data_IF_458273584425
#
_entry.id   IF_458273584425
#
_cell.length_a   1.000
_cell.length_b   1.000
_cell.length_c   1.000
_cell.angle_alpha   90.00
_cell.angle_beta   90.00
_cell.angle_gamma   90.00
#
_symmetry.space_group_name_H-M   'P 1'
#
loop_
_entity.id
_entity.type
_entity.pdbx_description
1 polymer ?
#
# COMPACT_ATOMS: atom_id res chain seq x y z
N UNK A 1 18.25 13.71 -33.74
CA UNK A 1 18.97 13.96 -32.59
C UNK A 1 18.49 14.81 -32.01
N UNK A 2 18.09 14.15 -30.69
CA UNK A 2 17.43 14.74 -29.80
C UNK A 2 18.12 16.28 -29.06
N UNK A 3 17.84 16.92 -28.49
CA UNK A 3 18.77 17.51 -27.68
C UNK A 3 18.51 17.22 -26.33
N UNK A 4 20.07 17.44 -25.33
CA UNK A 4 19.28 17.08 -24.04
C UNK A 4 19.63 18.14 -23.49
N UNK A 5 17.98 18.64 -22.52
CA UNK A 5 18.27 20.03 -21.55
C UNK A 5 18.57 19.78 -20.54
N UNK A 6 19.83 20.37 -20.28
CA UNK A 6 20.36 20.69 -19.40
C UNK A 6 19.43 20.76 -18.12
N UNK A 7 18.99 19.83 -17.04
CA UNK A 7 18.32 20.82 -15.47
C UNK A 7 19.63 21.16 -14.82
N UNK A 8 19.58 22.42 -15.15
CA UNK A 8 20.45 23.79 -13.72
C UNK A 8 19.35 23.75 -13.04
N UNK A 9 19.02 23.09 -11.68
CA UNK A 9 18.20 24.15 -11.33
C UNK A 9 18.22 23.91 -9.82
N UNK A 10 18.79 24.81 -9.02
CA UNK A 10 19.43 25.91 -8.10
C UNK A 10 18.73 24.88 -6.96
N UNK A 11 19.30 24.67 -6.29
CA UNK A 11 19.47 23.81 -4.53
C UNK A 11 18.40 24.71 -3.24
N UNK A 12 17.60 25.80 -3.76
CA UNK A 12 17.46 26.62 -2.59
C UNK A 12 15.83 27.07 -2.83
N UNK A 13 15.32 26.44 -3.93
CA UNK A 13 13.58 26.31 -3.89
C UNK A 13 12.61 25.06 -4.00
N UNK A 14 13.33 24.37 -3.49
CA UNK A 14 12.58 22.86 -3.26
C UNK A 14 11.74 22.46 -1.72
N UNK A 15 11.53 23.68 -0.95
CA UNK A 15 10.58 23.60 0.05
C UNK A 15 9.38 23.76 -0.16
N UNK A 16 8.48 23.66 -1.29
CA UNK A 16 7.62 23.86 -1.57
C UNK A 16 6.53 22.87 -2.93
N UNK A 17 7.46 21.70 -2.97
CA UNK A 17 6.59 20.63 -3.61
C UNK A 17 6.16 20.16 -2.82
N UNK A 18 5.10 20.10 -3.25
CA UNK A 18 3.86 19.07 -2.73
C UNK A 18 4.45 17.62 -2.25
N UNK A 19 4.75 17.21 -0.85
CA UNK A 19 5.30 15.98 -1.04
C UNK A 19 3.91 15.22 -0.91
N UNK A 20 3.72 15.14 -2.17
CA UNK A 20 2.57 14.04 -2.21
C UNK A 20 3.48 12.42 -1.77
N UNK A 21 2.77 11.88 -0.39
CA UNK A 21 3.40 10.46 -0.31
C UNK A 21 3.11 9.56 -1.57
N UNK A 22 4.31 8.61 -1.78
CA UNK A 22 4.16 7.63 -2.17
C UNK A 22 3.24 6.51 -2.25
N UNK A 23 2.58 6.10 -3.32
CA UNK A 23 1.36 5.33 -3.35
C UNK A 23 2.08 3.98 -2.91
N UNK A 24 0.95 3.23 -3.23
CA UNK A 24 1.10 1.67 -3.25
C UNK A 24 1.91 1.66 -4.44
N UNK A 25 2.91 0.26 -4.74
CA UNK A 25 3.42 0.25 -6.47
C UNK A 25 4.53 0.90 -6.71
N UNK A 26 4.81 2.53 -5.99
CA UNK A 26 5.43 3.32 -6.59
C UNK A 26 6.81 3.35 -6.06
N UNK A 27 7.49 3.61 -6.84
CA UNK A 27 9.19 3.57 -6.34
C UNK A 27 9.62 3.88 -5.26
N UNK A 28 10.60 3.83 -4.43
CA UNK A 28 10.93 3.79 -3.00
C UNK A 28 12.06 4.04 -3.13
N UNK A 29 13.38 4.70 -2.10
CA UNK A 29 14.49 5.07 -2.02
C UNK A 29 14.68 5.06 -0.70
N UNK A 30 13.80 4.26 -0.24
CA UNK A 30 14.63 4.58 1.76
C UNK A 30 13.94 5.44 2.59
N UNK A 31 13.42 6.79 1.87
CA UNK A 31 13.57 8.34 2.69
C UNK A 31 12.32 7.45 3.98
N UNK A 32 12.53 8.57 4.96
CA UNK A 32 11.85 7.79 5.99
C UNK A 32 10.29 8.82 5.76
N UNK A 33 9.38 8.12 5.83
CA UNK A 33 7.41 8.29 5.18
C UNK A 33 7.71 9.09 3.79
N UNK A 34 8.62 8.94 3.07
CA UNK A 34 8.15 8.74 2.11
C UNK A 34 6.68 8.22 1.26
N UNK A 35 6.29 7.08 2.20
CA UNK A 35 5.38 6.08 1.57
C UNK A 35 4.05 6.27 2.12
N UNK A 36 2.93 6.54 1.46
CA UNK A 36 1.43 6.57 2.30
C UNK A 36 1.69 6.06 3.87
N UNK A 37 0.47 6.34 4.48
CA UNK A 37 0.63 5.98 5.81
C UNK A 37 0.34 4.40 5.53
N UNK A 38 0.92 3.57 6.62
CA UNK A 38 1.00 1.86 7.26
C UNK A 38 1.57 1.49 5.72
N UNK A 39 2.28 1.99 5.08
CA UNK A 39 3.15 1.36 3.93
C UNK A 39 4.71 1.84 4.53
N UNK A 40 5.56 1.07 3.93
CA UNK A 40 6.58 0.55 3.98
C UNK A 40 7.28 0.56 2.88
N UNK A 41 8.83 1.48 2.59
CA UNK A 41 9.42 0.72 1.47
C UNK A 41 10.07 -0.56 1.09
N UNK A 42 9.78 -2.28 0.58
CA UNK A 42 10.02 -2.75 0.17
C UNK A 42 11.50 -2.90 -0.11
N UNK A 43 12.98 -3.71 0.51
CA UNK A 43 13.73 -3.98 -0.34
C UNK A 43 14.14 -4.63 -1.61
N UNK A 44 13.16 -5.63 -1.60
CA UNK A 44 13.02 -6.45 -2.71
C UNK A 44 12.49 -5.73 -4.29
N UNK A 45 10.96 -5.09 -4.14
CA UNK A 45 10.90 -4.47 -4.97
C UNK A 45 11.06 -2.96 -5.20
N UNK A 46 11.94 -2.30 -4.59
CA UNK A 46 12.05 -0.95 -4.03
C UNK A 46 10.92 -0.26 -4.26
N UNK A 47 9.33 -0.67 -3.91
CA UNK A 47 8.51 -0.14 -3.95
C UNK A 47 7.82 -0.04 -2.27
N UNK A 48 6.83 1.13 -2.66
CA UNK A 48 5.77 0.91 -1.29
C UNK A 48 5.26 0.15 -1.45
N UNK A 49 4.53 -0.68 0.09
CA UNK A 49 3.69 -1.67 -0.28
C UNK A 49 3.03 -1.86 1.02
N UNK A 50 2.06 -2.04 1.52
CA UNK A 50 1.16 -2.21 2.82
C UNK A 50 2.12 -2.90 3.86
N UNK A 51 2.07 -2.28 4.77
CA UNK A 51 2.55 -3.32 6.02
C UNK A 51 1.74 -4.47 6.33
N UNK A 52 2.06 -5.25 7.21
CA UNK A 52 1.15 -6.38 7.88
C UNK A 52 0.16 -5.96 8.44
N UNK A 53 -1.34 -6.34 8.21
CA UNK A 53 -2.54 -5.91 8.44
C UNK A 53 -3.03 -4.70 7.74
N UNK A 54 -2.65 -4.32 6.63
CA UNK A 54 -3.28 -3.22 5.72
C UNK A 54 -3.25 -3.95 4.08
N UNK A 55 -3.96 -3.63 3.28
CA UNK A 55 -4.20 -3.79 2.04
C UNK A 55 -4.24 -2.36 1.22
N UNK A 56 -3.79 -2.49 -0.21
CA UNK A 56 -4.01 -1.92 -0.86
C UNK A 56 -4.99 -1.33 -1.49
N UNK A 57 -6.15 0.16 -1.41
CA UNK A 57 -6.77 0.67 -2.03
C UNK A 57 -7.27 1.33 -2.23
N UNK A 58 -7.15 1.93 -3.48
CA UNK A 58 -7.26 3.34 -3.84
C UNK A 58 -5.96 4.45 -3.64
N UNK A 59 -4.62 4.02 -3.88
CA UNK A 59 -3.32 4.46 -3.63
C UNK A 59 -3.05 4.54 -2.34
N UNK A 60 -3.95 4.19 -1.24
CA UNK A 60 -3.76 3.94 0.08
C UNK A 60 -3.57 2.20 0.59
N UNK A 61 -2.92 2.57 2.07
CA UNK A 61 -2.98 1.54 3.07
C UNK A 61 -4.30 1.54 4.11
N UNK A 62 -5.35 0.16 3.83
CA UNK A 62 -6.46 0.10 4.66
C UNK A 62 -6.34 -0.80 5.34
N UNK A 63 -6.91 -1.06 6.27
CA UNK A 63 -6.81 -2.03 7.26
C UNK A 63 -7.67 -3.26 7.06
N UNK A 64 -7.11 -4.78 7.36
CA UNK A 64 -7.62 -5.95 6.59
C UNK A 64 -9.20 -6.05 7.52
N UNK A 65 -9.75 -6.52 6.24
CA UNK A 65 -11.08 -6.62 7.05
C UNK A 65 -11.36 -8.19 7.44
N UNK A 66 -12.41 -8.21 8.60
CA UNK A 66 -12.74 -9.61 9.51
C UNK A 66 -13.66 -9.86 8.75
N UNK A 67 -14.26 -11.19 9.21
CA UNK A 67 -15.42 -11.72 8.62
C UNK A 67 -16.58 -10.77 8.31
N UNK A 68 -16.53 -10.24 7.80
CA UNK A 68 -17.93 -8.84 7.34
C UNK A 68 -17.32 -8.53 5.98
N UNK A 69 -18.16 -7.37 5.36
CA UNK A 69 -18.18 -7.54 3.72
C UNK A 69 -17.91 -7.24 3.20
N UNK A 70 -16.72 -7.41 2.27
CA UNK A 70 -16.00 -7.07 1.42
C UNK A 70 -15.96 -6.96 -0.63
N UNK A 71 -15.45 -6.95 -1.05
CA UNK A 71 -15.36 -5.86 -2.68
C UNK A 71 -14.64 -6.49 -3.66
N UNK A 72 -14.04 -7.63 -2.94
CA UNK A 72 -13.31 -8.57 -4.23
C UNK A 72 -11.76 -7.70 -4.41
N UNK A 73 -11.73 -6.93 -3.41
CA UNK A 73 -10.11 -6.42 -3.80
C UNK A 73 -9.41 -7.82 -3.43
N UNK A 74 -8.09 -7.71 -3.77
CA UNK A 74 -6.91 -8.67 -3.66
C UNK A 74 -6.38 -8.22 -2.05
N UNK A 75 -6.60 -9.28 -1.18
CA UNK A 75 -5.68 -9.35 -0.05
C UNK A 75 -6.54 -7.84 1.15
N UNK A 76 -7.90 -7.79 0.96
CA UNK A 76 -8.68 -7.31 1.62
C UNK A 76 -9.11 -8.06 2.75
N UNK A 77 -9.09 -9.44 2.57
CA UNK A 77 -9.28 -9.91 4.29
C UNK A 77 -8.46 -10.00 4.67
N UNK A 78 -8.18 -9.87 6.00
CA UNK A 78 -7.40 -10.88 7.16
C UNK A 78 -6.89 -12.26 6.40
N UNK A 79 -5.24 -12.36 6.58
CA UNK A 79 -4.63 -13.34 6.41
C UNK A 79 -5.91 -14.74 6.97
N UNK A 80 -5.05 -15.51 5.75
CA UNK A 80 -5.96 -17.07 5.77
C UNK A 80 -7.47 -16.69 6.05
N UNK A 81 -8.21 -15.53 4.91
CA UNK A 81 -9.78 -15.50 5.25
C UNK A 81 -9.91 -14.79 3.26
N UNK A 82 -10.42 -15.16 2.80
CA UNK A 82 -10.75 -14.68 1.52
C UNK A 82 -12.12 -13.99 0.59
N UNK A 83 -12.60 -12.82 0.27
CA UNK A 83 -13.50 -12.63 -0.10
C UNK A 83 -14.57 -13.58 -1.25
N UNK A 84 -15.65 -14.33 -0.21
CA UNK A 84 -16.66 -15.08 -1.19
C UNK A 84 -17.92 -14.58 -1.21
N UNK A 85 -18.46 -14.35 -2.42
CA UNK A 85 -19.87 -13.72 -2.78
C UNK A 85 -19.18 -11.95 -1.85
N UNK A 86 -20.03 -11.58 -0.99
CA UNK A 86 -19.76 -10.57 -0.26
C UNK A 86 -19.28 -10.32 1.09
N UNK A 87 -18.55 -11.60 1.63
CA UNK A 87 -18.49 -11.20 2.51
C UNK A 87 -16.80 -12.41 2.74
N UNK A 88 -15.54 -11.71 3.41
CA UNK A 88 -14.94 -12.49 4.04
C UNK A 88 -15.35 -13.99 4.60
N UNK A 89 -14.29 -15.13 4.18
CA UNK A 89 -14.77 -16.32 4.93
C UNK A 89 -13.32 -16.54 5.32
N UNK A 90 -13.43 -16.96 6.42
CA UNK A 90 -11.95 -18.49 6.63
C UNK A 90 -11.74 -19.22 5.69
N UNK A 91 -10.47 -19.22 5.31
CA UNK A 91 -9.85 -20.64 4.62
C UNK A 91 -10.43 -21.71 5.18
N UNK A 92 -9.91 -23.10 4.52
CA UNK A 92 -10.14 -24.61 5.33
C UNK A 92 -9.43 -24.50 6.10
N UNK A 93 -9.62 -24.81 7.46
CA UNK A 93 -8.42 -24.71 8.85
C UNK A 93 -8.66 -23.48 9.59
N UNK A 94 -9.07 -23.05 9.61
CA UNK A 94 -9.22 -21.33 9.73
C UNK A 94 -10.63 -20.95 10.95
N UNK A 95 -10.40 -20.11 11.89
CA UNK A 95 -11.50 -19.62 12.37
C UNK A 95 -11.70 -18.61 13.46
N UNK A 96 -12.71 -17.86 12.93
CA UNK A 96 -12.51 -15.80 13.44
C UNK A 96 -12.00 -16.67 15.06
N UNK A 97 -11.18 -15.70 15.41
CA UNK A 97 -10.58 -15.54 17.18
C UNK A 97 -11.95 -14.97 17.70
N UNK A 98 -12.31 -14.26 17.72
CA UNK A 98 -13.41 -13.48 18.41
C UNK A 98 -14.52 -13.95 18.36
N UNK A 99 -15.04 -15.52 18.09
CA UNK A 99 -16.47 -15.81 17.55
C UNK A 99 -17.17 -15.38 16.55
N UNK A 100 -17.98 -15.46 16.04
CA UNK A 100 -18.96 -14.89 15.15
C UNK A 100 -20.30 -14.68 16.25
#
# INVERSE_FOLDING_TARGET
>A
MQAVIIVSANVTLISIIKMELLNTTQLCDFTPGECVPHAVCEGKSQRCVCKAGYYSRGNLCRELINATICEGVPGECVTNARCVGDTCQCEDGYFPKDGL
#
